data_IF_531798161360
#
_entry.id   IF_531798161360
#
_cell.length_a   1.000
_cell.length_b   1.000
_cell.length_c   1.000
_cell.angle_alpha   90.00
_cell.angle_beta   90.00
_cell.angle_gamma   90.00
#
_symmetry.space_group_name_H-M   'P 1'
#
loop_
_entity.id
_entity.type
_entity.pdbx_description
1 polymer ?
#
# COMPACT_ATOMS: atom_id res chain seq x y z
N UNK A 1 -11.46 18.25 -8.18
CA UNK A 1 -11.47 15.84 -8.31
C UNK A 1 -12.70 16.08 -7.60
N UNK A 2 -14.39 15.50 -7.79
CA UNK A 2 -14.84 15.32 -7.13
C UNK A 2 -14.88 14.07 -6.16
N UNK A 3 -14.99 14.01 -5.26
CA UNK A 3 -14.63 12.80 -3.96
C UNK A 3 -16.14 11.87 -4.09
N UNK A 4 -15.80 10.57 -4.64
CA UNK A 4 -16.63 9.63 -4.93
C UNK A 4 -17.24 9.24 -3.58
N UNK A 5 -18.75 8.66 -3.80
CA UNK A 5 -19.80 8.25 -2.73
C UNK A 5 -19.29 7.75 -1.59
N UNK A 6 -17.77 6.97 -1.67
CA UNK A 6 -17.82 6.14 -0.43
C UNK A 6 -17.09 6.85 0.59
N UNK A 7 -16.18 8.07 0.25
CA UNK A 7 -15.12 8.60 1.01
C UNK A 7 -16.66 9.70 1.52
N UNK A 8 -17.35 9.75 1.72
CA UNK A 8 -18.60 10.63 2.73
C UNK A 8 -19.22 9.70 3.37
N UNK A 9 -19.14 8.18 3.44
CA UNK A 9 -19.57 7.63 4.27
C UNK A 9 -18.49 7.35 5.86
N UNK A 10 -17.21 6.93 4.92
CA UNK A 10 -16.21 7.04 5.94
C UNK A 10 -16.23 8.40 7.03
N UNK A 11 -16.63 9.13 6.38
CA UNK A 11 -16.39 10.87 7.43
C UNK A 11 -17.38 10.66 8.57
N UNK A 12 -18.52 10.08 7.94
CA UNK A 12 -20.04 9.88 8.86
C UNK A 12 -19.74 9.12 10.02
N UNK A 13 -18.84 8.08 9.52
CA UNK A 13 -18.71 6.78 10.73
C UNK A 13 -16.94 7.48 11.71
N UNK A 14 -16.68 8.54 11.54
CA UNK A 14 -15.72 9.14 12.08
C UNK A 14 -14.19 8.41 11.17
N UNK A 15 -14.21 8.00 10.61
CA UNK A 15 -13.14 7.22 10.08
C UNK A 15 -11.93 8.32 9.50
N UNK A 16 -11.06 8.16 9.63
CA UNK A 16 -10.16 8.88 8.65
C UNK A 16 -9.60 8.18 7.84
N UNK A 17 -9.90 8.43 6.26
CA UNK A 17 -8.85 8.22 5.64
C UNK A 17 -7.69 8.72 5.06
N UNK A 18 -6.97 7.63 5.40
CA UNK A 18 -5.38 8.23 4.85
C UNK A 18 -5.26 8.31 3.16
N UNK A 19 -4.57 9.52 2.10
CA UNK A 19 -4.01 9.49 1.23
C UNK A 19 -3.50 8.52 0.87
N UNK A 20 -3.68 7.40 -0.77
CA UNK A 20 -3.04 6.13 -1.27
C UNK A 20 -2.27 6.88 -2.48
N UNK A 21 -1.64 6.39 -2.84
CA UNK A 21 -1.08 6.85 -4.53
C UNK A 21 -1.74 5.50 -5.02
N UNK A 22 -2.39 6.30 -6.38
CA UNK A 22 -2.96 5.34 -7.54
C UNK A 22 -1.72 4.08 -7.65
N UNK A 23 -2.34 2.83 -7.50
CA UNK A 23 -1.49 1.63 -8.61
C UNK A 23 0.02 1.60 -7.29
N UNK A 24 -0.19 1.62 -6.46
CA UNK A 24 0.92 1.43 -4.99
C UNK A 24 1.00 -0.06 -4.85
N UNK A 25 1.29 -1.07 -4.94
CA UNK A 25 0.81 -2.69 -4.50
C UNK A 25 2.28 -2.71 -3.39
N UNK A 26 3.10 -1.75 -3.56
CA UNK A 26 4.45 -1.66 -2.54
C UNK A 26 3.73 -1.41 -1.20
N UNK A 27 2.73 -0.54 -1.40
CA UNK A 27 2.31 0.34 0.08
C UNK A 27 0.95 -0.39 0.46
N UNK A 28 0.56 -1.48 -0.20
CA UNK A 28 -0.34 -2.18 0.83
C UNK A 28 -0.45 -2.98 1.38
N UNK A 29 -0.50 -3.14 3.00
CA UNK A 29 -0.18 -4.62 3.65
C UNK A 29 -1.12 -5.93 3.05
N UNK A 30 -2.43 -5.50 2.73
CA UNK A 30 -2.82 -6.74 1.99
C UNK A 30 -1.93 -7.53 0.65
N UNK A 31 -1.81 -6.40 -0.18
CA UNK A 31 -1.09 -7.12 -1.53
C UNK A 31 0.14 -7.69 -1.13
N UNK A 32 1.01 -6.90 -0.74
CA UNK A 32 2.74 -7.45 -0.13
C UNK A 32 3.12 -8.59 1.02
N UNK A 33 1.85 -8.73 1.42
CA UNK A 33 1.99 -10.08 3.05
C UNK A 33 0.67 -11.03 2.65
N UNK A 34 -0.40 -9.85 2.89
CA UNK A 34 -1.40 -10.86 4.00
C UNK A 34 -1.96 -11.81 2.75
N UNK A 35 -2.22 -11.08 1.67
CA UNK A 35 -2.50 -12.19 0.28
C UNK A 35 -1.47 -13.41 -0.01
N UNK A 36 -0.39 -13.06 0.23
CA UNK A 36 0.74 -13.82 -0.56
C UNK A 36 0.61 -15.22 0.93
N UNK A 37 0.47 -14.63 2.15
CA UNK A 37 0.77 -15.61 3.16
C UNK A 37 -0.80 -16.32 3.26
N UNK A 38 -1.50 -15.91 2.93
CA UNK A 38 -2.99 -16.47 3.15
C UNK A 38 -2.75 -18.01 1.97
N UNK A 39 -2.12 -17.36 0.50
CA UNK A 39 -2.07 -18.48 -0.44
C UNK A 39 -1.21 -19.11 -0.39
N UNK A 40 -0.20 -19.38 0.50
CA UNK A 40 0.68 -19.99 1.23
C UNK A 40 0.46 -20.89 2.13
N UNK A 41 -0.44 -20.19 2.85
CA UNK A 41 -1.29 -21.73 3.93
C UNK A 41 -2.13 -22.62 3.48
N UNK A 42 -3.22 -22.30 2.13
CA UNK A 42 -4.11 -23.12 1.54
C UNK A 42 -3.15 -23.22 0.25
N UNK A 43 -2.01 -23.26 -0.01
CA UNK A 43 -1.85 -23.82 -1.19
C UNK A 43 -1.46 -25.68 -0.73
N UNK A 44 -1.84 -25.69 -2.01
CA UNK A 44 -2.03 -27.56 -2.19
C UNK A 44 -3.17 -27.86 -1.37
N UNK A 45 -4.05 -27.54 -0.69
CA UNK A 45 -5.08 -27.88 -0.19
C UNK A 45 -6.40 -27.95 -1.34
N UNK A 46 -7.53 -29.16 -1.73
CA UNK A 46 -8.20 -29.03 -2.62
C UNK A 46 -9.39 -28.80 -2.03
N UNK A 47 -10.47 -28.19 -1.60
CA UNK A 47 -11.76 -28.26 -1.39
C UNK A 47 -12.76 -28.19 -2.43
N UNK A 48 -13.82 -29.31 -2.15
CA UNK A 48 -14.70 -29.74 -2.77
C UNK A 48 -16.17 -29.26 -2.84
N UNK A 49 -15.99 -28.17 -1.83
CA UNK A 49 -17.12 -27.03 -1.59
C UNK A 49 -16.74 -25.77 -1.52
N UNK A 50 -17.39 -24.69 -1.72
CA UNK A 50 -17.18 -23.43 -1.39
C UNK A 50 -17.08 -22.66 -0.25
N UNK A 51 -18.53 -23.56 1.02
CA UNK A 51 -18.31 -23.53 2.19
C UNK A 51 -16.67 -23.83 2.76
N UNK A 52 -16.33 -25.16 2.33
CA UNK A 52 -14.72 -25.21 2.93
C UNK A 52 -14.12 -24.81 3.09
N UNK A 53 -13.82 -23.91 1.47
CA UNK A 53 -12.74 -22.47 1.06
C UNK A 53 -13.40 -21.67 2.09
N UNK A 54 -14.38 -21.22 1.71
CA UNK A 54 -14.83 -20.21 2.60
C UNK A 54 -14.41 -20.23 4.19
N UNK A 55 -14.80 -21.18 4.84
CA UNK A 55 -13.90 -21.50 6.36
C UNK A 55 -12.93 -21.40 6.53
N UNK A 56 -12.25 -21.91 5.43
CA UNK A 56 -10.42 -21.91 5.49
C UNK A 56 -9.79 -20.99 5.55
N UNK A 57 -10.59 -19.80 4.29
CA UNK A 57 -9.88 -18.43 4.07
C UNK A 57 -10.51 -17.69 5.39
N UNK A 58 -11.64 -18.10 6.27
CA UNK A 58 -12.06 -17.02 7.47
C UNK A 58 -11.26 -17.60 8.55
N UNK A 59 -10.78 -18.72 8.56
CA UNK A 59 -10.01 -19.52 9.95
C UNK A 59 -8.10 -19.11 9.75
N UNK A 60 -7.77 -19.20 8.41
CA UNK A 60 -6.42 -19.66 8.57
C UNK A 60 -6.05 -18.06 9.03
N UNK A 61 -6.11 -16.81 8.60
CA UNK A 61 -5.74 -15.49 9.27
C UNK A 61 -5.86 -15.48 10.99
N UNK A 62 -6.74 -16.00 11.25
CA UNK A 62 -6.93 -15.76 12.67
C UNK A 62 -5.89 -16.79 13.65
N UNK A 63 -5.18 -17.76 12.53
CA UNK A 63 -3.91 -18.66 13.20
C UNK A 63 -2.29 -17.35 13.28
N UNK A 64 -2.75 -16.75 12.50
CA UNK A 64 -1.50 -16.07 12.35
C UNK A 64 -1.27 -15.26 13.92
N UNK A 65 -0.34 -15.06 14.47
CA UNK A 65 0.39 -14.58 15.79
C UNK A 65 0.11 -12.94 15.38
N UNK A 66 0.01 -11.90 16.51
CA UNK A 66 -0.37 -10.48 16.59
C UNK A 66 0.88 -9.85 16.31
N UNK A 67 1.83 -10.41 16.57
CA UNK A 67 3.18 -9.82 16.25
C UNK A 67 3.80 -9.92 14.64
N UNK A 68 3.54 -10.65 14.28
CA UNK A 68 3.31 -10.73 12.48
C UNK A 68 2.70 -9.68 12.27
N UNK A 69 1.71 -9.93 12.07
CA UNK A 69 0.55 -8.50 12.02
C UNK A 69 0.76 -7.17 12.43
N UNK A 70 1.66 -6.91 14.03
CA UNK A 70 2.72 -5.89 14.47
C UNK A 70 3.59 -5.52 13.58
N UNK A 71 4.93 -6.49 13.13
CA UNK A 71 5.62 -6.23 12.47
C UNK A 71 5.11 -5.54 10.77
N UNK A 72 4.48 -6.69 10.54
CA UNK A 72 4.11 -6.21 9.38
C UNK A 72 3.41 -4.31 8.78
N UNK A 73 2.29 -4.07 9.90
CA UNK A 73 2.10 -2.71 10.27
C UNK A 73 3.50 -1.39 10.13
N UNK A 74 4.41 -2.19 10.93
CA UNK A 74 5.77 -1.36 10.85
C UNK A 74 6.63 -1.22 9.78
N UNK A 75 6.30 -2.38 9.14
CA UNK A 75 6.86 -2.57 7.62
C UNK A 75 6.31 -1.31 6.75
N UNK A 76 5.30 -1.54 6.43
CA UNK A 76 4.18 -0.83 6.17
C UNK A 76 4.29 0.74 6.28
N UNK A 77 4.60 0.88 7.78
CA UNK A 77 4.63 2.46 7.93
C UNK A 77 5.78 3.47 7.66
N UNK A 78 6.83 2.12 7.35
CA UNK A 78 8.44 2.44 6.91
C UNK A 78 8.17 2.69 5.13
N UNK A 79 7.74 2.11 4.55
CA UNK A 79 7.30 1.84 2.99
C UNK A 79 6.62 3.17 2.93
N UNK A 80 5.83 3.60 3.61
CA UNK A 80 4.67 4.85 3.77
C UNK A 80 5.25 6.04 3.72
N UNK A 81 6.32 5.87 4.41
CA UNK A 81 6.95 6.88 5.07
C UNK A 81 8.40 7.03 3.77
N UNK A 82 8.79 6.32 3.60
CA UNK A 82 9.84 6.59 2.29
C UNK A 82 9.37 6.33 0.90
N UNK A 83 8.11 6.32 0.70
CA UNK A 83 6.73 6.82 -0.33
C UNK A 83 6.40 8.01 -0.25
N UNK A 84 6.56 8.77 1.01
CA UNK A 84 6.11 10.52 1.49
C UNK A 84 7.72 11.46 1.25
N UNK A 85 8.62 10.64 1.50
CA UNK A 85 10.12 11.00 1.37
C UNK A 85 10.62 11.02 -0.11
N UNK A 86 10.59 10.07 -0.93
CA UNK A 86 10.44 10.00 -1.94
C UNK A 86 10.29 10.87 -2.78
N UNK A 87 8.80 10.97 -2.82
CA UNK A 87 7.39 12.35 -3.69
C UNK A 87 8.32 13.35 -2.80
N UNK A 88 8.22 14.02 -1.99
CA UNK A 88 9.32 15.25 -2.01
C UNK A 88 10.71 15.28 -1.71
N UNK A 89 11.45 14.46 -1.87
CA UNK A 89 12.66 13.91 -2.32
C UNK A 89 12.86 14.16 -4.21
N UNK A 90 11.91 13.80 -4.99
CA UNK A 90 11.47 13.43 -6.27
C UNK A 90 11.25 15.21 -6.68
N UNK A 91 10.64 15.59 -5.96
CA UNK A 91 11.01 17.52 -5.95
C UNK A 91 11.85 17.91 -5.50
N UNK A 92 12.98 17.32 -5.54
CA UNK A 92 14.26 18.39 -5.00
C UNK A 92 15.09 17.95 -6.47
N UNK A 93 15.18 16.71 -6.91
CA UNK A 93 15.75 15.98 -7.83
C UNK A 93 15.20 16.85 -9.01
N UNK A 94 14.00 17.02 -9.47
CA UNK A 94 13.17 17.62 -10.27
C UNK A 94 13.50 18.79 -10.67
N UNK A 95 13.82 19.89 -9.40
CA UNK A 95 14.09 21.26 -9.41
C UNK A 95 15.69 21.20 -9.76
N UNK A 96 16.57 20.26 -9.28
CA UNK A 96 17.77 19.98 -9.46
C UNK A 96 17.89 19.92 -11.07
N UNK A 97 16.72 19.05 -11.55
CA UNK A 97 17.34 19.16 -12.75
C UNK A 97 16.38 19.94 -14.09
N UNK A 98 15.70 20.79 -13.66
CA UNK A 98 15.33 21.57 -14.27
C UNK A 98 15.95 23.31 -14.08
N UNK A 99 17.22 23.25 -12.84
CA UNK A 99 17.54 24.62 -13.06
C UNK A 99 19.02 24.21 -14.01
N UNK A 100 19.15 22.68 -13.56
CA UNK A 100 20.65 22.41 -14.39
C UNK A 100 20.46 22.37 -15.88
N UNK A 101 19.17 21.85 -16.37
CA UNK A 101 18.39 22.20 -17.72
C UNK A 101 18.40 23.80 -18.44
N UNK A 102 17.49 24.73 -16.89
CA UNK A 102 17.86 25.86 -17.42
C UNK A 102 18.79 26.65 -17.48
N UNK A 103 19.80 26.59 -16.57
CA UNK A 103 20.87 26.83 -16.44
C UNK A 103 22.18 26.95 -17.83
N UNK A 104 21.99 25.49 -18.73
CA UNK A 104 22.86 24.94 -19.69
C UNK A 104 22.17 25.53 -20.92
N UNK A 105 20.65 25.96 -20.74
CA UNK A 105 19.90 26.40 -21.84
C UNK A 105 20.27 28.10 -22.17
N UNK A 106 20.66 28.73 -20.69
CA UNK A 106 21.20 30.25 -20.95
C UNK A 106 22.83 30.32 -20.67
N UNK A 107 23.55 29.18 -20.68
CA UNK A 107 24.89 29.30 -21.32
C UNK A 107 25.24 29.11 -22.12
N UNK A 108 24.54 28.48 -23.25
CA UNK A 108 25.02 28.11 -24.33
C UNK A 108 24.96 29.85 -25.58
N UNK A 109 25.46 31.05 -25.21
CA UNK A 109 25.66 31.68 -26.33
C UNK A 109 28.01 31.93 -26.20
#
# INVERSE_FOLDING_TARGET
MKQGPQLSHCGELGIQVMPHPAYSPVLAPCDFWFFPNLKDRLAGRKFDRIQDLAKAVNSEPRTIPEEDYQGVFRKWQIRSAVALVTIADNNIHIIIVIVIITVRVITTE
#
